data_IF_728299057924
#
_entry.id   IF_728299057924
#
_cell.length_a   1.000
_cell.length_b   1.000
_cell.length_c   1.000
_cell.angle_alpha   90.00
_cell.angle_beta   90.00
_cell.angle_gamma   90.00
#
_symmetry.space_group_name_H-M   'P 1'
#
loop_
_entity.id
_entity.type
_entity.pdbx_description
1 polymer ?
#
# COMPACT_ATOMS: atom_id res chain seq x y z
N UNK A 1 -4.69 9.43 -4.70
CA UNK A 1 -4.54 8.76 -3.39
C UNK A 1 -3.01 9.28 -2.72
N UNK A 2 -1.79 9.21 -3.34
CA UNK A 2 -0.55 8.87 -3.10
C UNK A 2 -0.09 10.06 -2.37
N UNK A 3 -0.30 11.34 -2.70
CA UNK A 3 -0.32 12.48 -2.08
C UNK A 3 -1.11 13.12 -0.53
N UNK A 4 -2.55 12.75 -0.75
CA UNK A 4 -3.24 12.14 0.30
C UNK A 4 -2.91 11.41 1.83
N UNK A 5 -2.16 10.83 1.22
CA UNK A 5 -1.85 9.15 2.40
C UNK A 5 -0.67 10.02 2.63
N UNK A 6 0.71 10.56 2.12
CA UNK A 6 1.64 10.85 3.10
C UNK A 6 1.54 11.81 4.15
N UNK A 7 0.19 12.44 4.36
CA UNK A 7 0.05 12.64 5.61
C UNK A 7 -0.01 11.99 6.62
N UNK A 8 -0.32 10.84 6.65
CA UNK A 8 -0.10 10.09 7.61
C UNK A 8 1.01 9.30 8.26
N UNK A 9 1.75 9.94 7.31
CA UNK A 9 3.61 8.86 7.40
C UNK A 9 4.14 9.67 8.64
N UNK A 10 4.27 9.11 9.83
CA UNK A 10 5.14 9.43 10.88
C UNK A 10 4.85 11.26 11.08
N UNK A 11 5.80 11.94 11.51
CA UNK A 11 5.78 12.78 11.91
C UNK A 11 6.83 13.70 11.04
N UNK A 12 6.88 14.90 11.20
CA UNK A 12 7.73 16.09 10.02
C UNK A 12 9.37 15.40 10.23
N UNK A 13 10.23 15.11 11.51
CA UNK A 13 11.21 14.65 11.48
C UNK A 13 11.39 13.32 10.56
N UNK A 14 9.85 12.55 10.25
CA UNK A 14 10.52 11.16 9.32
C UNK A 14 10.22 11.53 8.20
N UNK A 15 8.97 12.15 8.12
CA UNK A 15 9.28 13.05 5.98
C UNK A 15 9.74 13.48 5.46
N UNK A 16 10.23 13.78 6.50
CA UNK A 16 11.59 14.92 5.83
C UNK A 16 12.91 13.94 5.40
N UNK A 17 13.24 12.80 5.97
CA UNK A 17 14.21 12.12 5.92
C UNK A 17 13.72 11.06 5.12
N UNK A 18 12.48 10.31 5.29
CA UNK A 18 12.42 8.97 5.04
C UNK A 18 12.35 9.44 3.41
N UNK A 19 12.15 7.95 2.76
CA UNK A 19 11.83 8.11 1.16
C UNK A 19 11.12 6.93 1.12
N UNK A 20 10.15 6.81 -0.36
CA UNK A 20 9.54 6.04 -0.49
C UNK A 20 10.29 5.00 -0.50
N UNK A 21 11.14 4.27 -1.60
CA UNK A 21 11.36 3.12 -1.44
C UNK A 21 11.91 3.11 -0.48
N UNK A 22 12.44 3.52 0.67
CA UNK A 22 13.12 2.98 1.89
C UNK A 22 12.10 2.56 3.05
N UNK A 23 10.73 2.93 2.61
CA UNK A 23 9.71 2.79 3.35
C UNK A 23 9.10 1.34 3.07
N UNK A 24 9.21 0.97 1.78
CA UNK A 24 8.83 -0.37 0.72
C UNK A 24 10.07 -1.62 0.96
N UNK A 25 11.06 -1.13 1.09
CA UNK A 25 12.74 -1.73 1.16
C UNK A 25 12.86 -2.12 2.72
N UNK A 26 11.88 -1.36 3.95
CA UNK A 26 11.82 -1.82 4.99
C UNK A 26 10.88 -3.04 5.30
N UNK A 27 9.57 -2.99 4.76
CA UNK A 27 8.41 -3.78 4.46
C UNK A 27 7.53 -4.04 6.15
N UNK A 28 7.85 -2.71 6.94
CA UNK A 28 7.00 -2.19 8.07
C UNK A 28 5.37 -3.21 7.24
N UNK A 29 4.83 -4.15 8.02
CA UNK A 29 3.17 -4.60 7.71
C UNK A 29 2.51 -3.33 7.99
N UNK A 30 2.27 -2.49 9.25
CA UNK A 30 2.01 -1.38 8.97
C UNK A 30 2.24 0.12 7.82
N UNK A 31 3.18 0.05 7.26
CA UNK A 31 3.18 0.80 6.73
C UNK A 31 2.53 1.68 5.50
N UNK A 32 2.22 2.77 5.26
CA UNK A 32 1.50 3.57 4.26
C UNK A 32 1.97 2.91 2.99
N UNK A 33 2.99 3.14 2.41
CA UNK A 33 3.69 3.05 1.56
C UNK A 33 3.16 1.52 1.13
N UNK A 34 3.23 0.68 1.77
CA UNK A 34 3.66 -1.03 1.57
C UNK A 34 1.85 -1.02 1.10
N UNK A 35 1.23 -0.89 1.86
CA UNK A 35 -0.44 -0.95 1.52
C UNK A 35 -0.84 -0.46 0.41
N UNK A 36 -0.37 0.95 0.09
CA UNK A 36 -0.81 1.41 -0.97
C UNK A 36 0.30 0.94 -2.47
N UNK A 37 0.99 0.16 -2.09
CA UNK A 37 1.76 -0.52 -3.17
C UNK A 37 0.91 -1.97 -3.57
N UNK A 38 0.49 -2.35 -2.42
CA UNK A 38 -0.33 -3.71 -2.95
C UNK A 38 -1.44 -3.53 -3.36
N UNK A 39 -2.32 -2.46 -2.93
CA UNK A 39 -3.87 -1.93 -3.52
C UNK A 39 -3.68 -1.78 -4.66
N UNK A 40 -2.44 -0.39 -4.82
CA UNK A 40 -2.44 -0.20 -6.79
C UNK A 40 -1.72 -1.66 -7.34
N UNK A 41 -1.50 -2.56 -6.79
CA UNK A 41 -0.75 -3.78 -7.52
C UNK A 41 0.36 -3.13 -8.56
N UNK A 42 1.16 -2.16 -7.87
CA UNK A 42 2.51 -1.52 -8.08
C UNK A 42 3.50 -2.41 -8.12
N UNK A 43 4.52 -2.61 -9.56
CA UNK A 43 5.25 -3.39 -9.50
C UNK A 43 6.58 -2.33 -8.88
N UNK A 44 7.49 -3.57 -8.31
CA UNK A 44 8.84 -3.19 -7.78
C UNK A 44 9.88 -3.33 -8.74
N UNK A 45 10.82 -2.42 -8.53
CA UNK A 45 11.71 -2.50 -9.84
C UNK A 45 13.07 -2.67 -9.28
N UNK A 46 13.96 -3.70 -8.98
CA UNK A 46 15.03 -4.21 -8.29
C UNK A 46 16.27 -4.24 -9.28
N UNK A 47 17.46 -3.29 -9.19
CA UNK A 47 18.79 -3.31 -9.79
C UNK A 47 19.87 -3.88 -9.16
N UNK A 48 20.52 -4.84 -9.50
CA UNK A 48 21.59 -5.42 -8.74
C UNK A 48 22.48 -5.63 -9.85
N UNK A 49 23.82 -6.31 -9.49
CA UNK A 49 24.86 -6.83 -10.31
C UNK A 49 24.47 -7.81 -11.37
N UNK A 50 22.96 -8.51 -11.75
CA UNK A 50 22.93 -9.22 -12.84
C UNK A 50 21.88 -8.67 -13.46
N UNK A 51 22.09 -7.85 -13.25
CA UNK A 51 21.19 -6.41 -14.03
C UNK A 51 19.35 -6.37 -13.22
N UNK A 52 18.59 -5.87 -13.91
CA UNK A 52 17.32 -5.71 -13.23
C UNK A 52 16.16 -6.01 -13.73
N UNK A 53 15.77 -6.37 -12.40
CA UNK A 53 14.08 -7.66 -12.74
C UNK A 53 13.10 -6.39 -11.54
N UNK A 54 11.89 -7.00 -12.12
CA UNK A 54 10.68 -6.76 -11.51
C UNK A 54 9.68 -7.39 -11.06
N UNK A 55 8.94 -7.42 -9.54
CA UNK A 55 8.48 -7.95 -8.48
C UNK A 55 7.36 -6.89 -7.94
N UNK A 56 5.91 -7.98 -8.55
CA UNK A 56 5.12 -7.51 -7.58
C UNK A 56 5.31 -7.10 -6.61
N UNK A 57 4.47 -5.93 -6.40
CA UNK A 57 4.16 -5.80 -4.34
C UNK A 57 4.21 -6.82 -3.60
N UNK A 58 3.03 -7.53 -4.76
CA UNK A 58 2.33 -8.77 -3.32
C UNK A 58 3.19 -10.30 -3.17
N UNK A 59 4.34 -10.15 -4.31
CA UNK A 59 5.76 -10.85 -4.15
C UNK A 59 6.52 -10.46 -3.49
N UNK A 60 7.09 -9.27 -3.36
CA UNK A 60 8.07 -8.41 -2.83
C UNK A 60 8.03 -8.48 -1.07
N UNK A 61 6.56 -8.15 -0.70
CA UNK A 61 7.06 -8.40 0.44
C UNK A 61 6.65 -9.93 1.00
N UNK A 62 7.95 -10.38 2.37
CA UNK A 62 7.78 -11.45 2.48
C UNK A 62 7.41 -11.88 3.71
N UNK A 63 7.21 -10.70 4.57
CA UNK A 63 6.49 -10.92 6.31
C UNK A 63 7.44 -10.16 6.90
N UNK A 64 7.30 -9.64 7.98
CA UNK A 64 7.89 -9.07 9.11
C UNK A 64 9.52 -8.48 8.50
N UNK A 65 9.62 -7.36 8.16
CA UNK A 65 11.00 -6.27 7.70
C UNK A 65 11.42 -7.09 6.60
N UNK A 66 10.79 -8.00 6.01
CA UNK A 66 11.63 -9.09 5.02
C UNK A 66 10.85 -8.48 3.72
N UNK A 67 12.06 -9.13 2.51
CA UNK A 67 11.76 -8.54 0.77
C UNK A 67 12.40 -9.37 0.24
N UNK A 68 11.95 -9.51 -1.19
CA UNK A 68 12.33 -10.36 -2.03
C UNK A 68 13.88 -9.74 -2.49
N UNK A 69 14.06 -8.97 -2.36
CA UNK A 69 15.00 -8.18 -2.65
C UNK A 69 16.43 -8.95 -1.66
N UNK A 70 17.52 -9.18 -2.74
CA UNK A 70 18.92 -9.68 -2.31
C UNK A 70 19.37 -8.86 -1.71
N UNK A 71 20.61 -8.96 -0.99
CA UNK A 71 21.93 -8.17 -0.44
C UNK A 71 22.07 -7.38 -1.28
N UNK A 72 22.75 -7.32 -2.81
CA UNK A 72 23.19 -6.76 -3.52
C UNK A 72 21.98 -5.74 -4.38
N UNK A 73 21.01 -6.41 -4.06
CA UNK A 73 19.73 -5.40 -4.96
C UNK A 73 19.48 -4.08 -4.59
N UNK A 74 18.94 -3.07 -4.98
CA UNK A 74 18.70 -2.04 -4.19
C UNK A 74 17.25 -1.38 -5.42
N UNK A 75 15.67 -1.16 -4.55
CA UNK A 75 14.75 -0.69 -5.00
C UNK A 75 15.12 0.55 -6.45
N UNK A 76 15.33 0.10 -7.01
CA UNK A 76 15.37 1.63 -8.36
C UNK A 76 14.21 2.41 -9.16
N UNK A 77 13.22 1.94 -8.84
CA UNK A 77 11.39 2.37 -8.77
C UNK A 77 10.12 1.59 -8.70
N UNK A 78 9.44 2.12 -8.26
CA UNK A 78 8.24 1.47 -8.11
C UNK A 78 6.99 2.45 -8.61
N UNK A 79 6.34 1.64 -9.70
CA UNK A 79 5.58 2.57 -10.59
C UNK A 79 4.49 1.79 -10.28
N UNK A 80 3.23 3.06 -10.64
CA UNK A 80 2.06 3.20 -10.33
C UNK A 80 1.24 3.12 -11.40
N UNK A 81 0.38 2.36 -12.30
CA UNK A 81 0.13 1.94 -13.93
C UNK A 81 -0.70 3.01 -14.21
N UNK A 82 -1.52 2.97 -13.17
CA UNK A 82 -3.12 3.65 -13.39
C UNK A 82 -3.42 4.73 -12.01
N UNK A 83 -3.93 5.93 -12.77
CA UNK A 83 -4.19 6.75 -11.65
C UNK A 83 -5.67 6.63 -10.55
N UNK A 84 -5.29 6.14 -9.58
CA UNK A 84 -6.82 5.73 -8.46
C UNK A 84 -7.56 6.84 -7.98
N UNK A 85 -8.33 7.80 -8.60
CA UNK A 85 -8.86 8.95 -7.83
C UNK A 85 -10.01 8.78 -6.60
N UNK A 86 -10.50 7.23 -7.03
CA UNK A 86 -11.35 7.42 -5.59
C UNK A 86 -10.99 5.87 -4.84
N UNK A 87 -9.24 5.86 -4.74
CA UNK A 87 -8.11 5.49 -3.64
C UNK A 87 -8.29 6.51 -2.41
N UNK A 88 -8.58 5.42 -1.46
CA UNK A 88 -8.84 5.94 0.07
C UNK A 88 -7.40 5.10 1.04
N UNK A 89 -6.62 6.10 2.15
CA UNK A 89 -6.08 4.98 2.78
C UNK A 89 -6.88 5.96 4.29
N UNK A 90 -7.08 5.06 5.15
CA UNK A 90 -7.52 5.38 6.70
C UNK A 90 -6.47 4.76 7.72
N UNK A 91 -6.34 5.44 8.73
CA UNK A 91 -5.99 4.62 10.03
C UNK A 91 -6.45 4.83 11.40
N UNK A 92 -6.01 3.85 12.07
CA UNK A 92 -6.64 4.27 13.59
C UNK A 92 -5.34 3.64 14.49
N UNK A 93 -4.66 4.70 14.92
CA UNK A 93 -3.31 5.30 16.01
C UNK A 93 -3.51 5.42 17.42
N UNK A 94 -2.76 5.55 17.76
CA UNK A 94 -2.97 6.04 19.43
C UNK A 94 -2.83 7.34 19.46
N UNK A 95 -1.98 8.35 18.73
CA UNK A 95 -1.75 9.52 17.88
C UNK A 95 -1.49 9.65 16.98
N UNK A 96 -1.59 10.75 16.15
CA UNK A 96 -1.73 11.17 15.32
C UNK A 96 -0.30 11.08 14.81
N UNK A 97 0.57 10.56 13.74
CA UNK A 97 1.85 10.16 13.23
C UNK A 97 2.60 8.92 14.38
N UNK A 98 1.61 8.05 15.13
CA UNK A 98 2.47 7.01 15.62
C UNK A 98 2.20 5.99 14.52
N UNK A 99 2.72 4.44 14.59
CA UNK A 99 2.42 3.91 13.48
C UNK A 99 0.62 3.42 13.79
N UNK A 100 0.14 3.15 12.90
CA UNK A 100 -1.07 2.41 13.12
C UNK A 100 -0.98 1.25 13.83
N UNK A 101 -2.05 1.29 14.55
CA UNK A 101 -2.56 -0.28 14.93
C UNK A 101 -3.20 -1.11 14.49
N UNK A 102 -3.70 -0.45 13.00
CA UNK A 102 -5.05 -0.79 12.09
C UNK A 102 -4.64 0.15 11.01
N UNK A 103 -4.61 0.24 10.04
CA UNK A 103 -4.96 0.70 8.42
C UNK A 103 -5.71 0.04 7.34
N UNK A 104 -6.22 0.94 7.05
CA UNK A 104 -7.14 0.36 5.91
C UNK A 104 -6.69 0.99 4.55
N UNK A 105 -6.52 0.63 3.46
CA UNK A 105 -6.66 1.47 2.01
C UNK A 105 -7.63 0.85 0.98
N UNK A 106 -8.49 1.17 0.12
CA UNK A 106 -9.64 0.91 -0.54
C UNK A 106 -9.35 1.60 -1.77
N UNK A 107 -9.87 1.19 -2.67
CA UNK A 107 -9.99 1.51 -4.34
C UNK A 107 -11.63 0.87 -4.20
N UNK A 108 -12.14 1.79 -5.09
CA UNK A 108 -13.40 1.37 -5.72
C UNK A 108 -13.68 1.92 -6.79
N UNK A 109 -14.41 1.20 -7.83
CA UNK A 109 -15.05 1.55 -9.28
C UNK A 109 -16.55 2.15 -9.45
N UNK A 110 -16.83 2.81 -8.95
CA UNK A 110 -17.95 3.57 -8.81
C UNK A 110 -18.61 3.95 -10.04
N UNK A 111 -19.06 3.57 -10.21
CA UNK A 111 -20.31 3.79 -12.05
C UNK A 111 -22.19 3.80 -11.44
N UNK A 112 -22.45 4.77 -12.00
CA UNK A 112 -24.01 4.90 -11.62
C UNK A 112 -24.54 4.83 -10.46
N UNK A 113 -24.13 5.43 -9.37
CA UNK A 113 -23.80 5.05 -8.11
C UNK A 113 -23.47 3.78 -7.25
N UNK A 114 -23.37 2.43 -8.24
CA UNK A 114 -23.05 1.12 -7.64
C UNK A 114 -21.18 1.10 -7.60
N UNK A 115 -20.90 0.39 -6.64
CA UNK A 115 -19.42 -0.25 -7.16
C UNK A 115 -19.51 -1.26 -8.24
N UNK A 116 -18.90 -1.36 -9.01
CA UNK A 116 -18.39 -2.28 -10.47
C UNK A 116 -17.52 -3.32 -9.48
N UNK A 117 -16.40 -2.80 -8.93
CA UNK A 117 -15.52 -3.75 -8.38
C UNK A 117 -14.59 -2.42 -7.09
N UNK A 118 -13.83 -3.21 -6.25
CA UNK A 118 -13.43 -3.00 -5.25
C UNK A 118 -12.05 -3.74 -4.36
N UNK A 119 -11.09 -2.99 -4.15
CA UNK A 119 -10.33 -3.74 -3.36
C UNK A 119 -10.06 -2.96 -1.96
N UNK A 120 -9.52 -3.76 -1.17
CA UNK A 120 -9.23 -3.41 0.27
C UNK A 120 -8.49 -4.15 0.66
N UNK A 121 -7.28 -3.47 1.56
CA UNK A 121 -5.73 -4.21 2.03
C UNK A 121 -5.56 -3.55 2.88
N UNK A 122 -6.06 -4.43 4.03
CA UNK A 122 -5.36 -4.43 5.96
C UNK A 122 -4.00 -4.15 6.43
N UNK A 123 -3.29 -3.54 6.76
CA UNK A 123 -2.19 -3.02 7.52
C UNK A 123 -2.25 -3.30 8.77
N UNK A 124 -1.29 -3.73 9.24
CA UNK A 124 -1.10 -4.37 11.42
C UNK A 124 -1.73 -5.42 11.53
N UNK A 125 -2.10 -5.90 10.80
CA UNK A 125 -3.13 -7.40 10.94
C UNK A 125 -2.60 -8.27 10.94
N UNK A 126 -1.49 -8.44 10.76
CA UNK A 126 -0.29 -9.61 10.49
C UNK A 126 1.36 -9.11 9.91
N UNK A 127 1.87 -10.04 9.44
CA UNK A 127 3.06 -10.18 9.08
C UNK A 127 3.37 -9.48 7.70
N UNK A 128 2.43 -9.46 6.83
CA UNK A 128 1.83 -8.59 6.33
C UNK A 128 0.48 -8.21 5.98
N UNK A 129 0.97 -7.07 4.90
CA UNK A 129 -0.95 -6.31 4.36
C UNK A 129 -1.39 -7.23 3.59
N UNK A 130 -2.27 -7.52 4.22
CA UNK A 130 -3.92 -8.34 3.58
C UNK A 130 -5.18 -7.95 3.12
N UNK A 131 -4.77 -8.75 1.54
CA UNK A 131 -6.39 -8.58 0.63
C UNK A 131 -7.54 -9.07 1.37
N UNK A 132 -8.09 -8.15 1.40
CA UNK A 132 -9.59 -8.40 1.72
C UNK A 132 -10.88 -9.37 0.23
N UNK A 133 -11.19 -10.42 0.61
CA UNK A 133 -12.05 -10.43 -0.30
C UNK A 133 -12.99 -9.66 -0.70
N UNK A 134 -13.56 -9.04 -1.84
CA UNK A 134 -14.74 -7.72 -1.96
C UNK A 134 -15.68 -8.18 -3.13
N UNK A 135 -15.47 -9.53 -3.27
CA UNK A 135 -16.45 -9.69 -4.06
C UNK A 135 -17.98 -9.57 -3.93
N UNK A 136 -18.27 -9.58 -2.48
CA UNK A 136 -19.89 -9.17 -2.23
C UNK A 136 -20.43 -7.75 -2.44
N UNK A 137 -19.53 -6.91 -2.56
CA UNK A 137 -19.13 -5.19 -2.94
C UNK A 137 -19.76 -5.23 -4.58
N UNK A 138 -19.68 -6.03 -5.40
CA UNK A 138 -20.40 -5.66 -6.83
C UNK A 138 -21.45 -5.78 -6.97
N UNK A 139 -22.04 -4.90 -7.69
CA UNK A 139 -23.47 -4.16 -8.02
C UNK A 139 -24.41 -3.17 -6.60
N UNK A 140 -23.72 -3.52 -5.34
CA UNK A 140 -24.08 -2.93 -4.21
C UNK A 140 -23.67 -1.70 -4.53
N UNK A 141 -24.99 -0.47 -3.97
CA UNK A 141 -25.34 0.76 -4.08
C UNK A 141 -23.82 1.04 -3.54
N UNK A 142 -23.49 2.54 -3.60
CA UNK A 142 -21.88 3.47 -2.93
C UNK A 142 -22.91 4.11 -2.40
N UNK A 143 -22.91 4.01 -1.17
CA UNK A 143 -23.68 5.02 0.58
C UNK A 143 -23.11 4.88 1.50
N UNK A 144 -23.89 5.12 2.62
CA UNK A 144 -23.13 5.08 3.99
C UNK A 144 -22.89 3.69 4.27
N UNK A 145 -24.26 3.20 3.75
CA UNK A 145 -24.80 1.70 4.61
C UNK A 145 -23.94 0.73 4.00
N UNK A 146 -22.89 1.20 2.69
CA UNK A 146 -22.75 -0.65 1.80
C UNK A 146 -20.98 -0.21 2.58
#
# INVERSE_FOLDING_TARGET
VLPRSARWIGHYPIRSRGTFGGSIAHADPSAEWCLLAMLLKAPVILTGPAGQRTVPAAEFLEGYYSTAASPDEMITEIWFPEPAPQAVLTEFAQRQGDFAIVAVAVSADIRDGACQAGRVVLGGVGPLPVEVDTAALAGQPANEDT
#
